data_IF_439403608408
#
_entry.id   IF_439403608408
#
_cell.length_a   1.000
_cell.length_b   1.000
_cell.length_c   1.000
_cell.angle_alpha   90.00
_cell.angle_beta   90.00
_cell.angle_gamma   90.00
#
_symmetry.space_group_name_H-M   'P 1'
#
loop_
_entity.id
_entity.type
_entity.pdbx_description
1 polymer ?
#
# COMPACT_ATOMS: atom_id res chain seq x y z
N UNK A 1 16.35 -11.74 62.80
CA UNK A 1 16.33 -13.13 62.30
C UNK A 1 15.75 -12.83 60.56
N UNK A 2 16.57 -12.92 59.38
CA UNK A 2 16.07 -12.79 58.14
C UNK A 2 15.96 -14.03 57.43
N UNK A 3 14.50 -14.48 57.47
CA UNK A 3 14.26 -15.66 56.55
C UNK A 3 14.79 -15.92 55.27
N UNK A 4 15.94 -16.69 55.03
CA UNK A 4 16.48 -17.05 53.70
C UNK A 4 14.89 -17.31 52.46
N UNK A 5 14.79 -16.85 51.45
CA UNK A 5 13.43 -17.21 50.91
C UNK A 5 13.71 -18.35 49.77
N UNK A 6 13.19 -19.21 49.83
CA UNK A 6 13.69 -20.05 48.59
C UNK A 6 13.64 -20.06 47.50
N UNK A 7 14.78 -19.79 46.59
CA UNK A 7 14.63 -19.97 45.54
C UNK A 7 13.59 -20.92 44.89
N UNK A 8 13.05 -20.82 44.16
CA UNK A 8 12.34 -22.60 43.71
C UNK A 8 12.44 -21.66 42.00
N UNK A 9 13.80 -22.51 41.88
CA UNK A 9 14.43 -22.75 40.41
C UNK A 9 13.51 -23.10 39.37
N UNK A 10 13.56 -22.60 37.87
CA UNK A 10 12.36 -23.26 36.92
C UNK A 10 13.12 -24.59 36.35
N UNK A 11 12.51 -25.73 36.05
CA UNK A 11 12.50 -26.79 35.55
C UNK A 11 12.98 -26.66 33.84
N UNK A 12 14.32 -27.58 33.22
CA UNK A 12 14.21 -27.80 32.73
C UNK A 12 13.28 -28.66 31.50
N UNK A 13 12.72 -29.18 32.04
CA UNK A 13 11.68 -29.55 31.12
C UNK A 13 10.23 -28.65 31.22
N UNK A 14 9.99 -27.63 32.14
CA UNK A 14 9.13 -26.49 31.97
C UNK A 14 9.36 -25.91 30.83
N UNK A 15 10.53 -25.58 30.19
CA UNK A 15 11.56 -24.94 29.47
C UNK A 15 11.01 -25.83 28.33
N UNK A 16 10.82 -26.72 27.96
CA UNK A 16 10.96 -27.76 27.00
C UNK A 16 9.41 -28.09 26.64
N UNK A 17 8.66 -27.99 27.31
CA UNK A 17 7.24 -28.19 26.76
C UNK A 17 6.74 -26.51 26.80
N UNK A 18 6.90 -26.14 26.81
CA UNK A 18 6.83 -24.40 26.62
C UNK A 18 6.86 -23.91 25.45
N UNK A 19 8.40 -24.34 24.74
CA UNK A 19 8.66 -23.93 23.42
C UNK A 19 7.92 -25.14 22.39
N UNK A 20 7.88 -26.05 22.84
CA UNK A 20 6.89 -27.38 22.08
C UNK A 20 5.76 -26.46 21.78
N UNK A 21 5.06 -26.03 22.90
CA UNK A 21 3.08 -25.64 22.73
C UNK A 21 3.40 -24.15 21.64
N UNK A 22 4.74 -23.38 21.98
CA UNK A 22 5.33 -21.85 21.12
C UNK A 22 5.37 -22.62 19.52
N UNK A 23 6.02 -23.66 19.25
CA UNK A 23 6.36 -23.91 18.01
C UNK A 23 4.86 -24.37 17.33
N UNK A 24 3.82 -25.16 17.94
CA UNK A 24 2.60 -25.74 17.22
C UNK A 24 2.01 -24.58 17.10
N UNK A 25 1.70 -23.57 17.95
CA UNK A 25 1.25 -22.16 17.63
C UNK A 25 2.07 -21.31 16.64
N UNK A 26 3.03 -21.77 16.08
CA UNK A 26 3.99 -20.80 15.24
C UNK A 26 3.07 -21.30 13.75
N UNK A 27 3.88 -22.84 13.92
CA UNK A 27 3.24 -23.17 12.23
C UNK A 27 2.21 -22.98 12.08
N UNK A 28 1.14 -22.85 12.89
CA UNK A 28 -0.44 -21.96 11.58
C UNK A 28 -0.62 -21.06 11.93
N UNK A 29 0.14 -20.09 12.56
CA UNK A 29 -0.11 -18.69 13.32
C UNK A 29 0.71 -17.40 12.11
N UNK A 30 2.16 -18.20 12.05
CA UNK A 30 3.18 -17.66 10.95
C UNK A 30 2.53 -17.43 9.40
N UNK A 31 2.00 -18.59 8.79
CA UNK A 31 1.76 -18.07 6.96
C UNK A 31 0.22 -17.24 7.71
N UNK A 32 -0.58 -18.06 8.65
CA UNK A 32 -2.04 -16.97 8.61
C UNK A 32 -1.86 -15.27 8.84
N UNK A 33 -0.60 -15.29 9.49
CA UNK A 33 0.30 -13.34 9.87
C UNK A 33 0.75 -13.40 8.77
N UNK A 34 1.36 -13.83 7.85
CA UNK A 34 2.03 -13.59 6.54
C UNK A 34 1.16 -13.14 5.71
N UNK A 35 0.14 -14.05 5.10
CA UNK A 35 -1.22 -13.72 4.88
C UNK A 35 -2.07 -12.53 4.85
N UNK A 36 -2.21 -11.87 6.19
CA UNK A 36 -2.93 -11.22 6.18
C UNK A 36 -2.50 -9.69 6.28
N UNK A 37 -0.90 -9.43 6.38
CA UNK A 37 0.03 -8.20 6.17
C UNK A 37 0.07 -8.31 4.73
N UNK A 38 0.05 -9.54 4.08
CA UNK A 38 -0.39 -9.13 2.51
C UNK A 38 -1.15 -8.38 2.44
N UNK A 39 -2.06 -9.44 2.62
CA UNK A 39 -4.12 -7.93 2.17
C UNK A 39 -3.66 -6.69 2.74
N UNK A 40 -3.24 -6.77 4.42
CA UNK A 40 -3.06 -5.60 4.74
C UNK A 40 -2.45 -4.18 3.93
N UNK A 41 -1.20 -4.68 2.97
CA UNK A 41 -0.56 -4.22 2.24
C UNK A 41 -0.78 -3.33 1.27
N UNK A 42 -1.79 -4.26 0.67
CA UNK A 42 -2.65 -4.50 -0.65
C UNK A 42 -3.62 -3.19 -0.39
N UNK A 43 -4.20 -3.15 0.84
CA UNK A 43 -5.33 -2.36 1.19
C UNK A 43 -4.42 -1.04 1.26
N UNK A 44 -3.29 -1.07 1.83
CA UNK A 44 -3.32 0.29 1.79
C UNK A 44 -2.87 0.84 0.77
N UNK A 45 -1.92 0.55 -0.56
CA UNK A 45 -1.85 0.82 -1.73
C UNK A 45 -2.93 1.25 -2.31
N UNK A 46 -4.05 0.46 -2.18
CA UNK A 46 -5.55 0.68 -2.74
C UNK A 46 -5.93 1.70 -2.32
N UNK A 47 -5.88 2.03 -1.14
CA UNK A 47 -6.57 3.78 -0.10
C UNK A 47 -5.43 4.65 -0.73
N UNK A 48 -4.29 4.58 -0.68
CA UNK A 48 -3.33 5.10 -1.11
C UNK A 48 -3.70 6.44 -2.51
N UNK A 49 -4.07 5.23 -3.67
CA UNK A 49 -4.42 5.95 -5.24
C UNK A 49 -5.58 6.19 -4.23
N UNK A 50 -6.69 6.05 -4.27
CA UNK A 50 -7.99 6.11 -3.98
C UNK A 50 -8.20 7.44 -3.27
N UNK A 51 -7.22 7.75 -2.14
CA UNK A 51 -7.30 8.99 -1.65
C UNK A 51 -6.67 10.08 -3.06
N UNK A 52 -5.99 9.83 -3.49
CA UNK A 52 -5.20 10.81 -4.57
C UNK A 52 -6.02 11.08 -5.37
N UNK A 53 -7.02 10.16 -6.05
CA UNK A 53 -8.16 10.70 -7.27
C UNK A 53 -8.94 10.52 -6.56
N UNK A 54 -9.52 10.52 -5.17
CA UNK A 54 -10.65 11.88 -4.77
C UNK A 54 -10.17 13.06 -4.90
N UNK A 55 -8.85 13.46 -4.39
CA UNK A 55 -8.39 14.95 -4.55
C UNK A 55 -8.04 15.40 -5.77
N UNK A 56 -8.10 14.43 -6.74
CA UNK A 56 -7.61 14.80 -8.24
C UNK A 56 -9.19 15.33 -8.63
N UNK A 57 -10.55 14.36 -8.09
CA UNK A 57 -10.99 14.41 -9.04
C UNK A 57 -12.15 15.92 -8.08
N UNK A 58 -11.69 16.31 -6.57
CA UNK A 58 -12.01 17.65 -6.21
C UNK A 58 -11.61 18.95 -6.91
N UNK A 59 -10.04 18.70 -7.23
CA UNK A 59 -9.23 19.73 -7.77
C UNK A 59 -9.81 20.03 -8.95
N UNK A 60 -10.57 18.99 -9.89
CA UNK A 60 -11.19 19.25 -11.53
C UNK A 60 -12.77 20.15 -11.07
N UNK A 61 -13.20 19.33 -10.01
CA UNK A 61 -14.36 20.16 -9.52
C UNK A 61 -14.25 21.33 -9.00
N UNK A 62 -13.51 21.86 -8.15
CA UNK A 62 -13.00 23.35 -8.05
C UNK A 62 -12.86 24.32 -8.69
N UNK A 63 -12.13 23.48 -10.17
CA UNK A 63 -11.73 24.67 -11.51
C UNK A 63 -12.62 24.92 -12.29
N UNK A 64 -13.33 26.30 -12.65
CA UNK A 64 -13.85 26.56 -13.37
C UNK A 64 -13.78 25.77 -14.98
N UNK A 65 -12.80 25.74 -15.24
CA UNK A 65 -11.66 25.31 -16.66
C UNK A 65 -11.63 24.14 -16.17
N UNK A 66 -11.95 22.99 -15.08
CA UNK A 66 -12.17 21.93 -15.20
C UNK A 66 -10.56 21.11 -15.68
N UNK A 67 -9.51 21.77 -15.24
CA UNK A 67 -7.56 21.70 -15.49
C UNK A 67 -7.47 20.85 -14.41
N UNK A 68 -6.65 19.99 -14.85
CA UNK A 68 -5.91 18.98 -14.04
C UNK A 68 -4.11 19.38 -13.60
N UNK A 69 -3.60 19.11 -12.90
CA UNK A 69 -2.44 19.73 -12.93
C UNK A 69 -1.45 18.75 -14.12
N UNK A 70 -0.21 18.79 -14.56
CA UNK A 70 0.75 17.68 -15.19
C UNK A 70 0.95 16.92 -14.11
N UNK A 71 1.19 15.92 -15.18
CA UNK A 71 1.41 14.76 -14.14
C UNK A 71 3.31 15.14 -13.05
N UNK A 72 3.87 15.65 -13.47
CA UNK A 72 5.32 16.00 -12.71
C UNK A 72 4.84 17.28 -11.36
N UNK A 73 3.78 17.34 -11.32
CA UNK A 73 3.31 18.54 -10.73
C UNK A 73 2.49 17.82 -9.31
N UNK A 74 2.19 16.72 -9.08
CA UNK A 74 1.24 16.00 -8.18
C UNK A 74 1.62 16.30 -7.06
N UNK A 75 3.44 15.66 -6.66
CA UNK A 75 3.63 15.70 -5.11
C UNK A 75 3.55 17.56 -4.71
N UNK A 76 3.23 18.60 -5.96
CA UNK A 76 3.24 20.09 -4.83
C UNK A 76 1.97 20.22 -5.43
N UNK A 77 0.80 19.79 -5.99
CA UNK A 77 -0.52 20.60 -6.30
C UNK A 77 -1.14 19.56 -5.64
N UNK A 78 -1.23 17.97 -5.92
CA UNK A 78 -2.41 17.44 -5.64
C UNK A 78 -1.98 17.35 -4.32
N UNK A 79 -1.19 16.16 -3.64
CA UNK A 79 -1.03 15.83 -2.75
C UNK A 79 0.93 15.54 -1.95
N UNK A 80 1.62 15.98 -0.80
CA UNK A 80 2.37 15.91 -0.66
C UNK A 80 2.93 14.72 0.44
N UNK A 81 2.30 13.96 0.93
CA UNK A 81 2.06 12.73 1.61
C UNK A 81 2.95 11.77 0.91
N UNK A 82 2.89 11.91 -0.66
CA UNK A 82 2.68 10.43 -1.45
C UNK A 82 3.86 11.23 -2.46
N UNK A 83 5.30 9.92 -2.95
CA UNK A 83 5.86 10.18 -3.83
C UNK A 83 4.95 10.09 -5.42
N UNK A 84 5.34 10.41 -5.94
CA UNK A 84 5.02 10.44 -7.60
C UNK A 84 6.06 10.50 -8.61
N UNK A 85 5.84 9.84 -9.73
CA UNK A 85 6.28 9.49 -10.74
C UNK A 85 5.38 9.54 -12.32
N UNK A 86 5.75 10.92 -12.69
CA UNK A 86 4.95 11.25 -13.90
C UNK A 86 5.37 10.13 -14.75
N UNK A 87 4.59 9.07 -15.54
CA UNK A 87 4.30 7.92 -16.62
C UNK A 87 4.47 8.62 -17.96
N UNK A 88 5.57 8.45 -18.69
CA UNK A 88 5.46 9.14 -20.29
C UNK A 88 3.99 8.37 -21.48
N UNK A 89 3.88 7.43 -20.65
CA UNK A 89 2.69 6.39 -21.26
C UNK A 89 1.93 5.81 -20.35
N UNK A 90 0.73 5.51 -21.18
CA UNK A 90 -0.41 4.85 -20.07
C UNK A 90 0.48 3.63 -19.43
N UNK A 91 0.02 3.18 -18.40
CA UNK A 91 0.17 2.23 -18.02
C UNK A 91 -0.09 0.90 -18.83
N UNK A 92 0.61 0.35 -19.64
CA UNK A 92 0.65 -0.89 -20.37
C UNK A 92 1.51 -1.97 -18.99
N UNK A 93 1.15 -3.12 -18.56
CA UNK A 93 1.10 -4.19 -17.54
C UNK A 93 2.74 -4.34 -17.63
N UNK A 94 3.32 -3.83 -16.34
CA UNK A 94 4.95 -4.21 -16.50
C UNK A 94 5.67 -2.58 -16.34
N UNK A 95 5.06 -1.28 -16.48
CA UNK A 95 5.36 0.28 -16.23
C UNK A 95 4.87 0.68 -15.41
N UNK A 96 4.40 0.36 -14.93
CA UNK A 96 3.65 0.79 -13.38
C UNK A 96 5.33 0.55 -12.76
N UNK A 97 5.73 1.59 -12.03
CA UNK A 97 6.79 1.68 -11.87
C UNK A 97 7.42 1.09 -10.18
N UNK A 98 7.98 0.07 -10.15
CA UNK A 98 8.68 -0.71 -9.06
C UNK A 98 9.53 0.48 -8.88
N UNK A 99 9.50 1.29 -7.78
CA UNK A 99 10.09 2.30 -7.15
C UNK A 99 10.58 1.98 -5.36
N UNK A 100 11.79 2.99 -5.13
CA UNK A 100 12.79 3.04 -4.28
C UNK A 100 12.24 2.65 -2.95
N UNK A 101 10.97 3.41 -2.73
CA UNK A 101 10.33 3.54 -1.62
C UNK A 101 8.97 2.81 -1.51
N UNK A 102 8.48 2.47 -0.38
CA UNK A 102 6.34 2.12 -0.65
C UNK A 102 5.83 3.05 -0.74
N UNK A 103 4.82 2.42 -2.14
CA UNK A 103 3.59 3.01 -2.26
C UNK A 103 4.01 4.42 -3.21
N UNK A 104 5.30 4.52 -3.84
CA UNK A 104 5.00 5.32 -4.80
C UNK A 104 4.05 5.49 -6.01
N UNK A 105 3.45 6.73 -6.23
CA UNK A 105 2.28 6.60 -7.43
C UNK A 105 2.83 7.17 -8.45
N UNK A 106 2.63 6.00 -9.41
CA UNK A 106 2.59 6.34 -10.98
C UNK A 106 1.36 6.88 -11.83
N UNK A 107 1.56 8.08 -12.26
CA UNK A 107 0.21 9.32 -12.75
C UNK A 107 1.19 9.21 -14.04
N UNK A 108 -0.17 9.18 -15.08
CA UNK A 108 -0.05 9.47 -16.63
C UNK A 108 -1.17 10.13 -16.38
N UNK A 109 -1.61 11.71 -17.27
CA UNK A 109 -2.09 12.30 -17.35
C UNK A 109 -2.42 12.48 -19.14
N UNK A 110 -3.43 12.31 -20.00
CA UNK A 110 -3.79 12.36 -21.44
C UNK A 110 -4.95 13.28 -21.38
N UNK A 111 -4.69 14.55 -21.77
CA UNK A 111 -5.75 15.53 -21.57
C UNK A 111 -6.27 15.86 -20.19
N UNK A 112 -7.41 15.91 -20.12
CA UNK A 112 -8.58 16.03 -18.92
C UNK A 112 -8.47 14.56 -18.14
N UNK A 113 -7.80 13.51 -18.67
CA UNK A 113 -7.92 11.96 -17.69
C UNK A 113 -6.46 11.70 -17.50
N UNK A 114 -6.58 11.11 -16.19
CA UNK A 114 -5.67 10.98 -15.27
C UNK A 114 -5.98 9.16 -15.00
N UNK A 115 -4.71 8.69 -15.04
CA UNK A 115 -4.37 7.22 -14.67
C UNK A 115 -3.79 7.81 -13.71
N UNK A 116 -4.14 7.18 -12.44
CA UNK A 116 -3.13 6.46 -11.54
C UNK A 116 -2.03 4.64 -11.02
N UNK A 117 -1.51 4.50 -10.73
CA UNK A 117 -0.93 3.43 -10.12
C UNK A 117 -0.43 3.55 -9.56
N UNK A 118 -0.13 1.93 -8.67
CA UNK A 118 0.47 1.48 -7.50
C UNK A 118 1.01 0.54 -7.22
N UNK A 119 2.23 -0.07 -6.62
CA UNK A 119 2.58 -1.52 -6.35
C UNK A 119 2.36 -1.27 -4.84
N UNK A 120 2.21 -2.12 -4.67
CA UNK A 120 2.30 -3.23 -3.44
C UNK A 120 3.55 -3.62 -2.98
N UNK A 121 3.53 -3.76 -1.81
CA UNK A 121 5.35 -3.96 -1.12
C UNK A 121 5.45 -5.56 -1.31
N UNK A 122 4.28 -5.93 -1.23
CA UNK A 122 3.89 -7.97 -2.24
C UNK A 122 3.80 -8.05 -3.40
N UNK A 123 4.02 -6.70 -4.39
CA UNK A 123 4.11 -7.03 -6.22
C UNK A 123 2.81 -6.94 -6.20
N UNK A 124 1.53 -6.55 -5.71
CA UNK A 124 0.21 -6.63 -6.64
C UNK A 124 0.32 -5.27 -7.17
N UNK A 125 -0.12 -5.19 -8.18
CA UNK A 125 -0.67 -3.81 -8.92
C UNK A 125 -1.62 -3.39 -8.88
N UNK A 126 -1.96 -2.26 -8.69
CA UNK A 126 -3.54 -1.63 -8.79
C UNK A 126 -3.34 -0.44 -9.28
N UNK A 127 -4.96 0.02 -10.27
CA UNK A 127 -5.23 1.36 -10.92
C UNK A 127 -6.17 1.92 -10.77
N UNK A 128 -6.37 3.09 -10.87
CA UNK A 128 -7.74 3.59 -11.07
C UNK A 128 -7.40 4.87 -12.29
N UNK A 129 -8.50 4.58 -12.80
CA UNK A 129 -8.87 6.18 -13.89
C UNK A 129 -9.92 7.15 -13.41
N UNK A 130 -9.27 8.23 -13.55
CA UNK A 130 -10.42 9.62 -13.28
C UNK A 130 -10.64 10.05 -14.96
N UNK A 131 -11.80 10.12 -14.97
CA UNK A 131 -12.29 10.51 -16.61
C UNK A 131 -13.45 11.82 -16.49
N UNK A 132 -13.15 12.62 -16.40
CA UNK A 132 -13.80 13.85 -16.59
C UNK A 132 -14.10 14.59 -15.48
N UNK A 133 -13.65 14.36 -13.89
CA UNK A 133 -13.83 14.40 -12.87
C UNK A 133 -14.11 13.43 -12.49
N UNK A 134 -14.66 12.30 -12.73
CA UNK A 134 -15.10 10.91 -11.98
C UNK A 134 -13.94 9.65 -11.62
N UNK A 135 -13.95 9.55 -10.44
CA UNK A 135 -13.32 8.61 -10.16
C UNK A 135 -13.68 6.80 -10.28
N UNK A 136 -12.97 6.23 -11.17
CA UNK A 136 -13.08 5.23 -11.56
C UNK A 136 -13.28 3.86 -10.17
N UNK A 137 -13.21 3.12 -10.78
CA UNK A 137 -13.14 1.45 -10.06
C UNK A 137 -11.28 1.61 -10.00
N UNK A 138 -10.63 0.82 -8.50
CA UNK A 138 -9.61 0.36 -8.43
C UNK A 138 -9.49 -0.70 -8.97
N UNK A 139 -8.61 -1.19 -10.12
CA UNK A 139 -8.59 -2.37 -10.88
C UNK A 139 -7.71 -2.68 -9.97
N UNK A 140 -7.58 -4.39 -9.40
CA UNK A 140 -6.08 -4.62 -9.61
C UNK A 140 -5.88 -5.55 -10.68
N UNK A 141 -4.24 -5.26 -11.36
CA UNK A 141 -4.03 -5.65 -12.37
C UNK A 141 -3.43 -6.76 -12.19
N UNK A 142 -3.64 -7.73 -12.94
CA UNK A 142 -2.96 -9.16 -12.49
C UNK A 142 -2.26 -9.62 -12.74
N UNK A 143 -1.31 -10.35 -11.79
CA UNK A 143 -0.03 -10.12 -11.50
C UNK A 143 0.44 -10.52 -13.06
N UNK A 144 1.94 -10.50 -13.29
CA UNK A 144 2.52 -11.41 -14.61
C UNK A 144 2.94 -12.96 -14.82
#
# INVERSE_FOLDING_TARGET
>A
MIKLREDKGFTLIELMVVILIIAILMAVGIPAFLGARGRAQDNVAKQAIMNVAKNVAAQWAATAAHTIPAAADFGTQVESSYAFSALAAAPAWGTIPVWATPFDIGVYVNGDDVTLGVESEYGNKFTVAITNGQVGTVTQLAAP
#
